data_IF_051221768398
#
_entry.id   IF_051221768398
#
_cell.length_a   1.000
_cell.length_b   1.000
_cell.length_c   1.000
_cell.angle_alpha   90.00
_cell.angle_beta   90.00
_cell.angle_gamma   90.00
#
_symmetry.space_group_name_H-M   'P 1'
#
loop_
_entity.id
_entity.type
_entity.pdbx_description
1 polymer ?
#
# COMPACT_ATOMS: atom_id res chain seq x y z
N UNK A 1 -9.06 10.50 -22.67
CA UNK A 1 -7.54 10.24 -22.40
C UNK A 1 -7.57 9.97 -21.19
N UNK A 2 -7.45 8.86 -20.52
CA UNK A 2 -7.14 8.47 -18.85
C UNK A 2 -6.23 9.31 -18.55
N UNK A 3 -6.56 9.53 -17.09
CA UNK A 3 -5.56 10.32 -16.57
C UNK A 3 -4.27 9.48 -15.57
N UNK A 4 -3.31 10.03 -16.09
CA UNK A 4 -1.70 9.52 -16.15
C UNK A 4 -1.62 9.62 -14.59
N UNK A 5 -1.24 8.52 -13.63
CA UNK A 5 -1.24 8.73 -12.00
C UNK A 5 0.46 9.08 -12.24
N UNK A 6 0.48 10.44 -11.72
CA UNK A 6 1.90 11.18 -11.53
C UNK A 6 2.23 10.52 -9.84
N UNK A 7 3.93 10.02 -10.04
CA UNK A 7 4.28 9.87 -8.84
C UNK A 7 5.42 11.03 -8.49
N UNK A 8 5.66 10.96 -7.54
CA UNK A 8 7.13 12.47 -7.18
C UNK A 8 7.47 11.45 -6.27
N UNK A 9 8.98 11.25 -6.20
CA UNK A 9 10.33 10.59 -5.10
C UNK A 9 11.09 11.87 -4.61
N UNK A 10 10.68 11.53 -4.01
CA UNK A 10 11.70 12.84 -2.90
C UNK A 10 12.82 12.26 -1.86
N UNK A 11 14.03 12.54 -2.32
CA UNK A 11 15.05 12.06 -1.41
C UNK A 11 16.20 12.89 -2.05
N UNK A 12 17.12 13.03 -0.75
CA UNK A 12 18.34 13.99 -1.07
C UNK A 12 19.42 12.87 -1.48
N UNK A 13 19.36 11.82 -1.12
CA UNK A 13 20.07 10.58 -1.36
C UNK A 13 20.09 9.84 -2.94
N UNK A 14 19.14 10.60 -3.42
CA UNK A 14 19.43 9.98 -4.61
C UNK A 14 21.11 10.39 -5.56
N UNK A 15 21.67 9.76 -6.49
CA UNK A 15 22.96 9.17 -6.87
C UNK A 15 23.50 10.10 -7.23
N UNK A 16 24.33 10.81 -7.77
CA UNK A 16 24.68 11.65 -8.39
C UNK A 16 25.38 11.27 -9.59
N UNK A 17 25.45 10.82 -11.03
CA UNK A 17 26.61 10.90 -11.99
C UNK A 17 27.04 11.69 -12.28
N UNK A 18 28.48 11.58 -12.36
CA UNK A 18 28.97 12.82 -13.39
C UNK A 18 28.59 13.16 -14.73
N UNK A 19 27.59 12.47 -16.02
CA UNK A 19 26.94 12.95 -16.96
C UNK A 19 26.15 13.91 -16.40
N UNK A 20 25.15 13.30 -15.68
CA UNK A 20 24.43 14.14 -15.50
C UNK A 20 24.76 15.51 -14.45
N UNK A 21 25.56 15.28 -13.62
CA UNK A 21 25.77 16.69 -13.11
C UNK A 21 26.14 17.82 -14.17
N UNK A 22 27.04 17.24 -14.88
CA UNK A 22 27.59 18.14 -16.46
C UNK A 22 26.63 18.97 -16.81
N UNK A 23 25.11 17.91 -16.77
CA UNK A 23 23.98 18.31 -17.62
C UNK A 23 23.10 19.47 -16.86
N UNK A 24 23.37 19.54 -15.62
CA UNK A 24 22.47 19.90 -14.46
C UNK A 24 20.99 19.51 -14.00
N UNK A 25 21.07 18.03 -14.21
CA UNK A 25 19.63 17.24 -14.44
C UNK A 25 19.50 17.46 -13.04
N UNK A 26 19.93 17.61 -11.80
CA UNK A 26 19.84 17.68 -10.56
C UNK A 26 18.73 19.08 -9.61
N UNK A 27 19.29 19.90 -11.05
CA UNK A 27 19.34 21.30 -10.71
C UNK A 27 17.56 21.65 -10.87
N UNK A 28 16.93 20.30 -11.24
CA UNK A 28 15.47 20.34 -11.66
C UNK A 28 14.66 18.86 -11.33
N UNK A 29 13.60 18.55 -12.01
CA UNK A 29 12.53 17.37 -11.96
C UNK A 29 13.12 15.83 -12.92
N UNK A 30 13.67 15.41 -12.39
CA UNK A 30 14.56 13.63 -12.70
C UNK A 30 13.34 13.08 -13.54
N UNK A 31 13.18 12.85 -14.90
CA UNK A 31 11.96 12.43 -15.18
C UNK A 31 11.97 10.54 -15.45
N UNK A 32 11.47 10.33 -15.82
CA UNK A 32 11.51 8.52 -16.12
C UNK A 32 12.58 8.17 -17.00
N UNK A 33 12.33 8.48 -17.78
CA UNK A 33 13.74 8.28 -18.25
C UNK A 33 15.19 8.10 -18.17
N UNK A 34 15.48 9.07 -16.77
CA UNK A 34 16.80 9.41 -16.49
C UNK A 34 16.68 8.69 -15.05
N UNK A 35 15.40 8.41 -14.46
CA UNK A 35 15.47 7.04 -13.14
C UNK A 35 15.97 6.25 -13.57
N UNK A 36 15.33 5.53 -15.29
CA UNK A 36 15.53 4.58 -15.51
C UNK A 36 17.02 3.84 -15.49
N UNK A 37 17.60 5.14 -16.24
CA UNK A 37 19.55 5.25 -16.55
C UNK A 37 20.19 5.23 -14.91
N UNK A 38 19.62 5.78 -14.22
CA UNK A 38 20.03 6.09 -12.51
C UNK A 38 19.89 4.58 -11.97
N UNK A 39 19.06 3.93 -12.12
CA UNK A 39 18.39 2.59 -11.53
C UNK A 39 19.05 1.51 -12.09
N UNK A 40 19.72 1.66 -13.19
CA UNK A 40 20.54 0.65 -14.14
C UNK A 40 22.14 0.99 -13.99
N UNK A 41 22.34 1.49 -13.86
CA UNK A 41 23.72 2.64 -13.80
C UNK A 41 24.20 2.45 -12.53
N UNK A 42 23.82 3.00 -11.48
CA UNK A 42 24.51 3.24 -10.28
C UNK A 42 24.03 1.99 -8.97
N UNK A 43 24.82 1.94 -8.11
CA UNK A 43 24.68 1.58 -6.50
C UNK A 43 23.73 2.48 -6.42
N UNK A 44 23.32 2.33 -5.50
CA UNK A 44 22.27 3.53 -4.53
C UNK A 44 22.74 3.17 -3.03
N UNK A 45 24.14 3.60 -2.83
CA UNK A 45 24.93 3.26 -1.51
C UNK A 45 24.26 3.75 -0.42
N UNK A 46 23.31 3.35 0.71
CA UNK A 46 22.71 3.65 1.55
C UNK A 46 21.55 3.69 1.32
N UNK A 47 20.67 3.72 0.04
CA UNK A 47 19.26 4.18 -0.51
C UNK A 47 18.97 2.43 -1.40
N UNK A 48 19.32 1.47 -0.51
CA UNK A 48 19.02 0.12 -1.61
C UNK A 48 17.36 0.02 -1.46
N UNK A 49 16.72 0.78 -0.42
CA UNK A 49 15.51 0.46 -0.49
C UNK A 49 14.46 1.07 -1.39
N UNK A 50 14.98 2.66 -1.78
CA UNK A 50 14.55 3.85 -2.23
C UNK A 50 14.81 3.37 -3.82
N UNK A 51 16.23 2.76 -4.45
CA UNK A 51 16.73 1.87 -5.45
C UNK A 51 15.26 1.18 -5.97
N UNK A 52 15.49 -0.25 -4.58
CA UNK A 52 13.93 -0.92 -5.29
C UNK A 52 12.75 -0.59 -5.14
N UNK A 53 12.36 0.06 -4.72
CA UNK A 53 10.95 0.93 -4.77
C UNK A 53 10.96 1.48 -5.76
N UNK A 54 11.59 2.70 -6.54
CA UNK A 54 12.16 3.19 -7.64
C UNK A 54 11.82 1.70 -9.07
N UNK A 55 12.64 0.88 -8.54
CA UNK A 55 12.67 0.14 -9.96
C UNK A 55 11.83 -0.83 -10.02
N UNK A 56 10.59 -0.50 -8.83
CA UNK A 56 9.10 -1.58 -8.77
C UNK A 56 8.47 -0.84 -9.43
N UNK A 57 8.22 0.45 -9.30
CA UNK A 57 7.21 1.51 -10.26
C UNK A 57 7.96 1.46 -11.60
N UNK A 58 9.04 1.85 -11.81
CA UNK A 58 9.43 1.90 -13.26
C UNK A 58 9.67 0.46 -13.94
N UNK A 59 9.94 -0.53 -13.52
CA UNK A 59 9.21 -1.58 -13.94
C UNK A 59 7.93 -2.28 -14.07
N UNK A 60 7.17 -2.09 -13.17
CA UNK A 60 5.80 -1.84 -13.62
C UNK A 60 4.62 -0.89 -14.46
N UNK A 61 5.90 0.32 -14.87
CA UNK A 61 5.41 1.29 -15.63
C UNK A 61 5.86 0.63 -17.05
N UNK A 62 6.71 -0.61 -17.38
CA UNK A 62 7.09 -1.20 -18.47
C UNK A 62 5.19 -1.84 -19.04
N UNK A 63 4.62 -2.59 -17.74
CA UNK A 63 3.16 -2.93 -18.44
C UNK A 63 2.52 -2.11 -18.75
N UNK A 64 2.48 -0.81 -17.53
CA UNK A 64 1.30 -0.28 -17.81
C UNK A 64 2.15 1.46 -17.68
N UNK A 65 2.66 1.18 -19.44
CA UNK A 65 3.47 2.62 -19.63
C UNK A 65 2.87 3.57 -20.02
N UNK A 66 1.51 3.70 -20.28
CA UNK A 66 0.78 4.43 -20.88
C UNK A 66 0.12 5.55 -19.34
N UNK A 67 0.36 4.57 -18.00
CA UNK A 67 -0.57 5.02 -16.89
C UNK A 67 0.15 5.80 -15.81
N UNK A 68 1.58 5.13 -15.60
CA UNK A 68 2.24 6.03 -14.82
C UNK A 68 3.16 6.64 -15.47
N UNK A 69 3.16 8.46 -14.75
CA UNK A 69 4.51 8.89 -14.66
C UNK A 69 5.41 9.39 -13.60
N UNK A 70 6.47 8.82 -13.50
CA UNK A 70 7.46 9.03 -12.39
C UNK A 70 8.27 10.56 -12.88
N UNK A 71 8.20 11.20 -11.69
CA UNK A 71 9.46 11.93 -11.10
C UNK A 71 10.19 12.21 -10.02
N UNK A 72 11.44 12.57 -9.84
CA UNK A 72 12.66 12.76 -8.57
C UNK A 72 12.79 14.29 -8.45
N UNK A 73 12.65 14.59 -7.37
CA UNK A 73 12.94 15.32 -6.83
C UNK A 73 14.55 15.67 -5.76
N UNK A 74 15.11 15.76 -5.73
CA UNK A 74 16.74 16.24 -4.83
C UNK A 74 16.87 16.95 -3.48
N UNK A 75 15.28 17.71 -4.16
CA UNK A 75 15.12 18.58 -2.56
C UNK A 75 13.69 18.76 -2.77
N UNK A 76 13.36 18.85 -1.86
CA UNK A 76 11.57 19.54 -1.74
C UNK A 76 11.62 20.96 -2.11
N UNK A 77 12.10 22.17 -2.06
CA UNK A 77 12.20 23.43 -3.50
C UNK A 77 11.38 23.18 -4.43
N UNK A 78 12.83 21.99 -5.00
CA UNK A 78 12.28 22.15 -6.86
C UNK A 78 11.33 21.44 -6.80
N UNK A 79 10.68 20.29 -5.89
CA UNK A 79 8.94 19.70 -6.00
C UNK A 79 7.98 20.77 -6.21
N UNK A 80 8.56 21.95 -5.13
CA UNK A 80 7.12 23.00 -4.83
C UNK A 80 7.33 24.07 -6.12
N UNK A 81 8.45 23.80 -6.69
CA UNK A 81 8.56 24.61 -8.19
C UNK A 81 7.83 24.18 -9.07
N UNK A 82 8.30 23.35 -9.33
CA UNK A 82 7.47 22.23 -10.30
C UNK A 82 5.89 21.74 -9.72
N UNK A 83 5.79 21.74 -9.05
CA UNK A 83 3.82 21.83 -8.65
C UNK A 83 3.79 23.39 -9.06
N UNK A 84 4.08 24.58 -8.56
CA UNK A 84 3.64 25.60 -8.75
C UNK A 84 3.63 26.01 -10.30
N UNK A 85 4.74 25.58 -11.03
CA UNK A 85 4.71 25.17 -12.44
C UNK A 85 3.74 24.20 -13.22
N UNK A 86 2.96 23.65 -12.59
CA UNK A 86 1.35 22.94 -13.08
C UNK A 86 1.92 21.75 -12.88
N UNK A 87 3.23 20.79 -12.60
CA UNK A 87 2.94 19.40 -12.44
C UNK A 87 2.11 18.91 -11.32
N UNK A 88 1.27 18.74 -11.21
CA UNK A 88 0.82 18.07 -9.95
C UNK A 88 0.58 16.60 -9.76
N UNK A 89 1.66 16.19 -8.81
CA UNK A 89 1.13 14.91 -8.22
C UNK A 89 -0.01 14.11 -7.82
N UNK A 90 -0.33 12.85 -8.21
CA UNK A 90 -1.46 12.27 -7.42
C UNK A 90 -0.81 11.42 -6.60
N UNK A 91 0.59 11.55 -6.26
CA UNK A 91 1.19 10.21 -5.22
C UNK A 91 2.89 11.28 -4.38
N UNK A 92 3.18 11.34 -3.52
CA UNK A 92 4.53 11.49 -3.53
C UNK A 92 5.00 10.81 -2.09
N UNK A 93 6.19 10.37 -2.24
CA UNK A 93 7.52 9.12 -1.67
C UNK A 93 8.21 10.50 -1.36
N UNK A 94 7.99 10.63 0.37
CA UNK A 94 8.47 11.86 0.97
C UNK A 94 10.00 11.23 1.74
N UNK A 95 11.33 11.45 1.39
CA UNK A 95 11.64 10.97 2.34
C UNK A 95 11.87 12.12 3.56
N UNK A 96 12.20 11.53 4.99
CA UNK A 96 11.63 12.29 6.17
C UNK A 96 13.49 13.16 6.38
N UNK A 97 14.30 12.28 5.95
CA UNK A 97 15.75 12.79 6.44
C UNK A 97 16.71 14.03 5.79
N UNK A 98 15.60 15.32 5.50
CA UNK A 98 15.89 16.44 5.14
C UNK A 98 16.50 17.35 6.06
N UNK A 99 17.64 18.00 6.07
CA UNK A 99 18.30 18.87 6.33
C UNK A 99 19.54 18.67 7.55
N UNK A 100 20.17 19.82 8.19
CA UNK A 100 21.06 19.39 9.31
C UNK A 100 20.11 19.30 10.88
N UNK A 101 19.15 19.95 10.93
CA UNK A 101 17.96 19.43 11.91
C UNK A 101 16.81 18.66 11.25
N UNK A 102 17.05 17.44 10.73
CA UNK A 102 16.07 16.63 10.12
C UNK A 102 14.44 16.53 10.70
N UNK A 103 14.45 16.67 11.47
CA UNK A 103 12.59 16.74 12.35
C UNK A 103 12.16 17.93 11.88
N UNK A 104 12.98 18.86 12.43
CA UNK A 104 12.03 20.27 12.15
C UNK A 104 11.93 20.89 10.60
N UNK A 105 12.99 20.78 9.65
CA UNK A 105 13.08 21.50 8.65
C UNK A 105 11.98 20.11 7.68
N UNK A 106 12.15 18.83 8.09
CA UNK A 106 11.27 17.89 6.93
C UNK A 106 9.57 18.62 7.15
N UNK A 107 9.55 18.53 8.73
CA UNK A 107 8.06 18.38 9.20
C UNK A 107 7.39 20.08 8.00
N UNK A 108 8.32 21.18 8.08
CA UNK A 108 7.94 22.50 7.53
C UNK A 108 7.57 21.83 5.96
N UNK A 109 8.91 21.63 5.15
CA UNK A 109 8.76 20.85 4.06
C UNK A 109 7.39 20.19 3.67
N UNK A 110 7.31 19.01 4.17
CA UNK A 110 6.17 18.45 3.98
C UNK A 110 4.92 19.31 4.06
N UNK A 111 4.48 19.83 5.12
CA UNK A 111 3.34 20.59 5.34
C UNK A 111 2.91 21.86 4.36
N UNK A 112 4.24 22.45 3.22
CA UNK A 112 4.27 23.28 2.81
C UNK A 112 3.27 22.45 1.09
N UNK A 113 4.70 21.38 1.04
CA UNK A 113 3.78 20.00 -0.17
C UNK A 113 2.31 19.98 0.26
N UNK A 114 1.68 19.66 1.51
CA UNK A 114 0.15 19.61 1.63
C UNK A 114 -0.57 19.80 1.10
N UNK A 115 0.07 21.45 1.96
CA UNK A 115 -1.04 22.52 1.61
C UNK A 115 -1.01 23.01 0.54
N UNK A 116 -0.15 22.74 -0.44
CA UNK A 116 -0.25 23.13 -2.40
C UNK A 116 -0.84 22.06 -2.95
N UNK A 117 -1.20 20.69 -2.59
CA UNK A 117 -1.14 19.80 -3.54
C UNK A 117 -2.62 18.90 -2.83
N UNK A 118 -3.10 18.10 -3.49
CA UNK A 118 -3.84 17.04 -3.12
C UNK A 118 -3.66 15.68 -3.09
N UNK A 119 -2.42 15.38 -3.39
CA UNK A 119 -1.25 14.27 -3.31
C UNK A 119 -1.84 13.23 -2.12
N UNK A 120 -1.67 12.18 -2.16
CA UNK A 120 -1.18 11.16 -1.06
C UNK A 120 -0.18 11.10 -0.55
N UNK A 121 0.71 11.01 0.75
CA UNK A 121 1.92 11.02 0.72
C UNK A 121 2.42 10.12 1.34
N UNK A 122 3.42 9.20 1.25
CA UNK A 122 3.59 8.44 1.71
C UNK A 122 4.85 9.04 2.35
N UNK A 123 5.03 9.23 3.85
CA UNK A 123 6.46 9.23 4.73
C UNK A 123 7.66 8.35 4.82
N UNK A 124 8.34 8.46 4.08
CA UNK A 124 9.15 7.26 4.13
C UNK A 124 10.72 7.57 4.43
N UNK A 125 10.75 6.58 5.76
CA UNK A 125 11.65 6.94 6.72
C UNK A 125 12.81 6.33 7.62
N UNK A 126 13.75 5.91 7.74
CA UNK A 126 14.29 5.21 8.74
C UNK A 126 14.09 5.25 10.31
N UNK A 127 14.01 6.58 10.63
CA UNK A 127 13.78 7.28 12.01
C UNK A 127 11.88 7.21 12.14
N UNK A 128 11.48 6.57 11.58
CA UNK A 128 9.84 5.94 11.48
C UNK A 128 8.96 6.68 13.14
N UNK A 129 9.49 5.85 14.35
CA UNK A 129 8.96 5.60 14.90
C UNK A 129 9.30 7.03 16.19
N UNK A 130 10.27 8.28 15.44
CA UNK A 130 10.37 9.36 15.78
C UNK A 130 9.15 10.73 15.66
N UNK A 131 8.91 10.46 14.31
CA UNK A 131 8.31 11.03 13.73
C UNK A 131 6.82 11.19 14.40
N UNK A 132 5.97 10.30 14.82
CA UNK A 132 4.74 10.60 15.32
C UNK A 132 4.54 11.76 16.26
N UNK A 133 4.80 12.39 17.12
CA UNK A 133 4.93 13.77 18.22
C UNK A 133 4.61 14.68 17.12
N UNK A 134 5.32 15.07 16.07
CA UNK A 134 5.61 15.90 14.87
C UNK A 134 3.54 15.93 14.26
N UNK A 135 4.05 14.69 13.26
CA UNK A 135 2.55 14.66 12.56
C UNK A 135 1.18 14.44 13.35
N UNK A 136 1.44 14.47 14.86
CA UNK A 136 -0.07 14.18 15.33
C UNK A 136 -0.26 16.08 16.08
N UNK A 137 0.56 17.13 15.40
CA UNK A 137 0.20 18.21 15.99
C UNK A 137 -1.31 18.94 14.88
N UNK A 138 -1.55 19.97 15.49
CA UNK A 138 -2.94 20.19 15.02
C UNK A 138 -3.08 20.45 13.64
N UNK A 139 -1.70 20.83 13.19
CA UNK A 139 -1.24 21.44 12.18
C UNK A 139 -1.52 20.59 10.86
N UNK A 140 -1.21 19.03 11.11
CA UNK A 140 -1.31 18.31 10.14
C UNK A 140 -2.57 17.30 10.33
N UNK A 141 -3.62 17.75 11.35
CA UNK A 141 -4.93 17.36 11.67
C UNK A 141 -5.78 17.01 10.57
N UNK A 142 -6.29 18.10 9.99
CA UNK A 142 -6.62 18.59 8.66
C UNK A 142 -6.09 17.32 7.54
N UNK A 143 -5.03 16.64 6.85
CA UNK A 143 -4.05 15.87 6.31
C UNK A 143 -4.22 14.72 6.72
N UNK A 144 -4.27 14.23 7.96
CA UNK A 144 -4.27 12.56 8.67
C UNK A 144 -5.17 11.34 7.63
N UNK A 145 -5.89 12.04 6.70
CA UNK A 145 -6.50 11.44 5.82
C UNK A 145 -5.67 11.10 4.02
N UNK A 146 -4.27 11.75 4.20
CA UNK A 146 -3.11 11.84 3.08
C UNK A 146 -2.15 11.12 3.44
N UNK A 147 -1.86 11.01 4.67
CA UNK A 147 -0.71 10.47 4.53
C UNK A 147 -0.61 9.02 5.51
N UNK A 148 0.84 8.71 5.07
CA UNK A 148 1.21 7.21 5.88
C UNK A 148 2.36 6.81 5.77
N UNK A 149 3.02 6.69 7.21
CA UNK A 149 4.40 6.56 7.92
C UNK A 149 4.84 5.39 7.30
N UNK A 150 6.02 5.04 6.65
CA UNK A 150 6.32 3.70 6.62
C UNK A 150 8.09 3.81 7.00
N UNK A 151 8.81 2.96 7.83
CA UNK A 151 9.88 2.59 7.91
C UNK A 151 10.65 1.86 6.78
N UNK A 152 11.24 2.30 6.25
CA UNK A 152 12.39 2.14 5.01
C UNK A 152 12.90 0.72 5.36
N UNK A 153 12.37 -0.08 4.04
CA UNK A 153 13.19 -1.88 4.00
C UNK A 153 12.01 -2.36 5.15
N UNK A 154 11.48 -1.85 5.94
CA UNK A 154 10.58 -2.73 6.79
C UNK A 154 9.00 -3.73 6.08
N UNK A 155 9.52 -4.66 6.47
CA UNK A 155 8.29 -5.68 5.96
C UNK A 155 7.47 -6.32 7.92
N UNK A 156 7.82 -5.84 8.31
CA UNK A 156 7.51 -6.49 10.00
C UNK A 156 5.95 -6.72 10.24
N UNK A 157 5.36 -5.42 9.61
CA UNK A 157 3.56 -5.55 10.12
C UNK A 157 2.69 -5.52 8.94
N UNK A 158 2.72 -6.42 7.37
CA UNK A 158 2.11 -6.50 6.97
C UNK A 158 2.54 -8.03 6.01
N UNK A 159 2.32 -8.83 5.34
CA UNK A 159 2.55 -9.41 3.94
C UNK A 159 3.46 -8.42 2.92
N UNK A 160 3.08 -7.84 3.03
CA UNK A 160 3.98 -6.70 2.37
C UNK A 160 5.22 -6.35 2.91
N UNK A 161 6.01 -5.71 2.10
CA UNK A 161 6.76 -4.98 2.81
C UNK A 161 6.55 -3.11 2.48
N UNK A 162 7.33 -2.31 3.11
CA UNK A 162 6.96 -1.24 2.51
C UNK A 162 6.94 -0.78 1.31
N UNK A 163 8.11 -0.72 1.00
CA UNK A 163 8.26 -0.35 -1.29
C UNK A 163 7.25 -1.50 -1.71
N UNK A 164 6.61 -2.72 -1.42
CA UNK A 164 5.90 -3.38 -2.33
C UNK A 164 4.13 -2.72 -2.03
N UNK A 165 4.14 -1.96 -0.64
CA UNK A 165 2.97 -1.72 -0.34
C UNK A 165 2.89 -0.48 -0.75
N UNK A 166 3.76 0.23 -0.87
CA UNK A 166 3.59 1.40 -1.80
C UNK A 166 3.40 1.46 -3.20
N UNK A 167 4.05 0.37 -3.88
CA UNK A 167 3.50 0.14 -5.41
C UNK A 167 2.50 -1.06 -5.27
N UNK A 168 2.10 -2.04 -4.46
CA UNK A 168 0.54 -1.84 -4.97
C UNK A 168 -0.61 -0.99 -4.65
N UNK A 169 -0.19 0.31 -3.80
CA UNK A 169 -0.94 1.15 -3.52
C UNK A 169 -1.39 2.10 -5.07
N UNK A 170 0.00 2.45 -5.91
CA UNK A 170 0.23 3.16 -6.94
C UNK A 170 -0.44 2.29 -8.29
N UNK A 171 -0.11 0.75 -8.08
CA UNK A 171 -1.08 -0.02 -9.32
C UNK A 171 -2.08 0.05 -9.02
N UNK A 172 -2.95 -0.18 -7.73
CA UNK A 172 -4.52 -0.37 -7.32
C UNK A 172 -4.93 1.00 -7.90
N UNK A 173 -4.54 2.38 -8.05
CA UNK A 173 -4.86 3.53 -8.65
C UNK A 173 -5.13 3.28 -10.25
N UNK A 174 -4.24 2.52 -10.86
CA UNK A 174 -4.79 1.95 -12.44
C UNK A 174 -5.76 1.33 -13.02
N UNK A 175 -6.76 1.10 -11.58
CA UNK A 175 -7.96 -0.32 -12.00
C UNK A 175 -7.86 -1.46 -12.86
N UNK A 176 -6.52 -1.71 -13.01
CA UNK A 176 -6.27 -3.30 -14.22
C UNK A 176 -5.18 -3.68 -13.62
N UNK A 177 -5.01 -4.00 -12.04
CA UNK A 177 -3.85 -4.49 -11.78
C UNK A 177 -3.49 -5.87 -11.92
N UNK A 178 -2.88 -6.39 -13.00
CA UNK A 178 -3.18 -8.69 -13.07
C UNK A 178 -2.31 -9.07 -12.15
N UNK A 179 -1.61 -8.23 -11.35
CA UNK A 179 -0.40 -9.22 -10.35
C UNK A 179 -0.54 -8.15 -9.03
N UNK A 180 0.60 -9.44 -8.27
CA UNK A 180 0.69 -8.56 -7.05
C UNK A 180 2.13 -8.86 -6.45
N UNK A 181 2.71 -8.18 -5.85
CA UNK A 181 4.00 -8.42 -5.48
C UNK A 181 3.72 -8.21 -4.00
N UNK A 182 4.41 -9.88 -3.10
CA UNK A 182 4.26 -10.40 -1.54
C UNK A 182 5.60 -10.61 -1.52
N UNK A 183 6.74 -10.51 -0.43
CA UNK A 183 7.69 -10.67 -0.01
C UNK A 183 8.97 -11.20 -1.31
N UNK A 184 9.04 -10.09 -2.28
CA UNK A 184 9.85 -10.39 -3.42
C UNK A 184 8.99 -11.47 -4.34
N UNK A 185 7.96 -12.22 -3.80
CA UNK A 185 7.64 -12.90 -4.74
C UNK A 185 6.10 -11.95 -5.34
N UNK A 186 6.44 -11.98 -7.41
CA UNK A 186 5.43 -11.77 -8.20
C UNK A 186 3.81 -12.87 -8.40
N UNK A 187 3.02 -12.84 -8.16
CA UNK A 187 2.14 -13.55 -7.97
C UNK A 187 1.06 -13.23 -9.12
N UNK A 188 0.36 -13.52 -9.74
CA UNK A 188 -0.67 -13.34 -11.35
C UNK A 188 -2.17 -13.46 -10.20
N UNK A 189 -2.91 -12.25 -10.16
CA UNK A 189 -3.75 -12.06 -9.88
C UNK A 189 -5.20 -11.72 -10.67
N UNK A 190 -6.22 -12.77 -10.89
CA UNK A 190 -7.52 -12.56 -11.43
C UNK A 190 -8.65 -11.64 -10.45
N UNK A 191 -9.16 -10.56 -10.81
CA UNK A 191 -10.42 -10.47 -10.25
C UNK A 191 -11.45 -11.76 -10.17
N UNK A 192 -11.81 -11.47 -9.11
CA UNK A 192 -12.22 -13.20 -8.48
C UNK A 192 -13.58 -12.44 -7.64
N UNK A 193 -14.32 -13.40 -7.29
CA UNK A 193 -15.27 -13.39 -6.06
C UNK A 193 -15.26 -12.70 -4.91
N UNK A 194 -14.21 -13.00 -4.19
CA UNK A 194 -13.99 -12.71 -3.11
C UNK A 194 -12.97 -11.40 -3.19
N UNK A 195 -12.41 -11.04 -3.74
CA UNK A 195 -11.18 -10.05 -3.41
C UNK A 195 -11.19 -9.10 -5.23
N UNK A 196 -11.83 -7.91 -5.02
CA UNK A 196 -11.90 -6.93 -6.10
C UNK A 196 -10.52 -6.09 -6.33
N UNK A 197 -9.69 -6.20 -5.45
CA UNK A 197 -8.64 -5.38 -6.03
C UNK A 197 -7.08 -6.53 -5.50
N UNK A 198 -6.05 -6.46 -6.13
CA UNK A 198 -4.74 -7.32 -5.33
C UNK A 198 -4.71 -6.74 -3.54
N UNK A 199 -5.08 -5.69 -3.34
CA UNK A 199 -5.05 -5.15 -1.96
C UNK A 199 -5.49 -5.28 -0.75
N UNK A 200 -6.66 -6.57 -1.20
CA UNK A 200 -7.80 -7.05 -0.58
C UNK A 200 -7.19 -7.99 -0.13
N UNK A 201 -6.03 -8.81 -0.70
CA UNK A 201 -4.74 -9.63 0.08
C UNK A 201 -4.87 -9.05 1.40
N UNK A 202 -4.61 -8.13 2.35
CA UNK A 202 -4.69 -7.51 3.92
C UNK A 202 -5.81 -8.27 4.38
N UNK A 203 -6.88 -8.26 4.02
CA UNK A 203 -8.07 -8.70 4.53
C UNK A 203 -7.53 -10.18 4.88
N UNK A 204 -7.42 -11.02 4.15
CA UNK A 204 -6.64 -12.27 4.23
C UNK A 204 -5.83 -12.29 5.30
N UNK A 205 -4.91 -11.46 5.23
CA UNK A 205 -4.23 -11.64 6.11
C UNK A 205 -4.34 -11.35 7.47
N UNK A 206 -5.47 -10.49 7.58
CA UNK A 206 -5.92 -10.32 9.33
C UNK A 206 -6.90 -11.74 9.04
N UNK A 207 -7.30 -12.05 8.55
CA UNK A 207 -7.69 -13.86 8.89
C UNK A 207 -6.96 -14.76 9.43
N UNK A 208 -5.88 -14.50 8.89
CA UNK A 208 -4.57 -16.00 8.77
C UNK A 208 -3.73 -15.85 9.57
N UNK A 209 -3.70 -14.39 9.83
CA UNK A 209 -2.04 -13.67 9.69
C UNK A 209 -1.22 -13.96 9.06
N UNK A 210 0.08 -13.35 9.44
CA UNK A 210 0.79 -13.00 8.25
C UNK A 210 1.52 -14.18 7.86
N UNK A 211 2.40 -14.85 8.96
CA UNK A 211 2.83 -16.40 8.94
C UNK A 211 2.54 -17.71 7.99
N UNK A 212 1.12 -17.43 8.59
CA UNK A 212 0.13 -18.34 7.74
C UNK A 212 0.12 -18.17 5.87
N UNK A 213 -0.41 -16.90 5.74
CA UNK A 213 -0.52 -16.73 4.31
C UNK A 213 0.93 -16.37 3.68
N UNK A 214 1.60 -15.78 4.23
CA UNK A 214 2.93 -16.37 3.47
C UNK A 214 3.60 -17.64 3.17
N UNK A 215 2.92 -18.39 4.49
CA UNK A 215 3.68 -19.59 3.88
C UNK A 215 2.56 -20.72 2.73
N UNK A 216 1.36 -20.34 3.17
CA UNK A 216 0.45 -20.87 1.90
C UNK A 216 0.86 -20.20 0.51
N UNK A 217 1.21 -19.20 0.51
CA UNK A 217 1.52 -18.36 -1.04
C UNK A 217 2.81 -19.10 -1.53
N UNK A 218 3.90 -19.73 -0.59
CA UNK A 218 4.83 -19.56 -1.08
C UNK A 218 4.75 -21.17 -1.29
N UNK A 219 4.07 -21.61 -0.95
CA UNK A 219 4.18 -23.59 -1.25
C UNK A 219 3.14 -23.83 -1.66
N UNK A 220 1.93 -23.35 -2.28
CA UNK A 220 0.50 -23.97 -2.71
C UNK A 220 0.05 -23.07 -3.55
N UNK A 221 0.48 -21.62 -3.56
CA UNK A 221 -0.51 -20.85 -4.62
C UNK A 221 0.54 -20.46 -5.60
N UNK A 222 0.22 -20.83 -7.14
CA UNK A 222 0.83 -19.87 -8.76
C UNK A 222 0.30 -18.85 -8.69
N UNK A 223 -1.28 -18.74 -8.31
CA UNK A 223 -2.27 -17.97 -8.44
C UNK A 223 -3.24 -17.33 -7.72
N UNK A 224 -3.35 -16.00 -7.53
CA UNK A 224 -4.69 -15.38 -7.03
C UNK A 224 -6.09 -15.94 -7.43
N UNK A 225 -6.91 -16.95 -7.34
CA UNK A 225 -8.38 -16.90 -7.77
C UNK A 225 -9.10 -17.85 -7.19
N UNK A 226 -10.50 -17.68 -7.15
CA UNK A 226 -11.40 -18.22 -6.52
C UNK A 226 -11.10 -19.63 -6.14
N UNK A 227 -10.50 -20.58 -6.49
CA UNK A 227 -10.14 -21.66 -6.08
C UNK A 227 -9.23 -21.44 -5.12
N UNK A 228 -8.48 -21.00 -5.15
CA UNK A 228 -6.91 -20.33 -4.46
C UNK A 228 -7.14 -19.87 -2.97
N UNK A 229 -8.39 -19.12 -2.86
CA UNK A 229 -8.85 -18.25 -1.76
C UNK A 229 -9.95 -18.87 -1.08
N UNK A 230 -10.54 -20.39 -1.89
CA UNK A 230 -11.07 -21.10 -1.06
C UNK A 230 -10.24 -21.81 -0.13
N UNK A 231 -9.43 -22.69 -0.71
CA UNK A 231 -8.33 -23.18 -0.33
C UNK A 231 -7.28 -22.73 0.83
N UNK A 232 -7.36 -21.23 1.08
CA UNK A 232 -6.38 -20.60 1.94
C UNK A 232 -7.85 -20.70 3.28
N UNK A 233 -8.65 -20.32 2.91
CA UNK A 233 -9.86 -20.22 4.02
C UNK A 233 -10.54 -21.52 4.41
N UNK A 234 -10.58 -22.96 3.63
CA UNK A 234 -10.93 -23.92 4.62
C UNK A 234 -10.23 -24.61 5.46
N UNK A 235 -9.01 -24.01 5.47
CA UNK A 235 -8.20 -24.74 6.66
C UNK A 235 -8.46 -24.26 8.00
N UNK A 236 -9.13 -22.65 7.62
CA UNK A 236 -9.39 -22.11 8.56
C UNK A 236 -10.62 -23.38 9.68
N UNK A 237 -10.35 -23.37 10.99
CA UNK A 237 -11.08 -24.06 11.80
C UNK A 237 -12.32 -23.36 12.68
N UNK A 238 -13.05 -22.25 11.62
CA UNK A 238 -13.91 -21.19 12.11
C UNK A 238 -15.30 -21.70 11.53
N UNK A 239 -16.03 -21.64 13.41
CA UNK A 239 -17.65 -22.18 12.76
C UNK A 239 -18.68 -21.54 12.92
N UNK A 240 -18.88 -20.83 11.96
CA UNK A 240 -19.94 -19.48 11.62
C UNK A 240 -21.58 -19.82 11.75
N UNK A 241 -22.62 -19.56 12.23
CA UNK A 241 -24.10 -19.85 12.28
C UNK A 241 -24.68 -18.34 11.99
N UNK A 242 -25.75 -18.75 10.96
CA UNK A 242 -26.29 -18.04 10.35
C UNK A 242 -27.73 -17.76 10.96
N UNK A 243 -28.48 -16.59 11.79
CA UNK A 243 -30.18 -16.83 11.71
C UNK A 243 -30.59 -16.07 10.87
N UNK A 244 -31.36 -17.00 9.76
CA UNK A 244 -32.49 -15.84 9.13
C UNK A 244 -33.53 -15.31 8.99
N UNK A 245 -34.17 -15.54 10.69
CA UNK A 245 -35.05 -14.71 11.24
C UNK A 245 -34.60 -13.67 11.56
N UNK A 246 -33.59 -13.39 12.43
CA UNK A 246 -32.56 -12.16 12.58
C UNK A 246 -32.18 -11.14 11.70
N UNK A 247 -31.47 -12.33 10.64
CA UNK A 247 -30.59 -11.59 9.73
C UNK A 247 -29.42 -11.66 10.48
N UNK A 248 -28.68 -12.17 11.42
CA UNK A 248 -27.78 -12.03 12.05
C UNK A 248 -26.46 -13.66 11.49
N UNK A 249 -25.24 -13.06 11.72
CA UNK A 249 -23.99 -14.09 11.98
C UNK A 249 -23.33 -13.95 13.14
N UNK A 250 -22.71 -15.01 13.40
CA UNK A 250 -22.29 -15.12 14.70
C UNK A 250 -20.87 -16.20 15.13
N UNK A 251 -20.50 -15.93 15.51
CA UNK A 251 -19.16 -16.99 15.48
C UNK A 251 -19.08 -17.86 16.99
N UNK A 252 -19.29 -19.03 16.53
CA UNK A 252 -19.17 -20.41 17.40
C UNK A 252 -18.57 -20.59 18.40
N UNK A 253 -16.88 -19.43 18.40
CA UNK A 253 -16.24 -19.11 19.53
C UNK A 253 -17.21 -18.30 20.46
N UNK A 254 -18.11 -17.56 20.28
CA UNK A 254 -19.42 -16.32 21.03
C UNK A 254 -20.32 -17.44 21.51
N UNK A 255 -20.11 -18.25 22.32
CA UNK A 255 -21.25 -18.64 23.44
C UNK A 255 -22.47 -18.07 24.00
N UNK A 256 -21.89 -17.13 24.53
CA UNK A 256 -23.24 -16.16 24.91
C UNK A 256 -24.02 -15.58 23.32
N UNK A 257 -23.55 -15.14 22.56
CA UNK A 257 -24.22 -14.75 21.16
C UNK A 257 -24.83 -15.77 20.87
N UNK A 258 -24.44 -16.76 20.81
CA UNK A 258 -25.42 -18.24 20.18
C UNK A 258 -26.24 -18.59 21.39
N UNK A 259 -26.22 -18.15 22.77
CA UNK A 259 -27.98 -18.48 23.17
C UNK A 259 -29.32 -17.25 22.86
N UNK A 260 -28.48 -16.45 21.71
CA UNK A 260 -29.42 -15.01 21.47
C UNK A 260 -30.22 -15.83 19.92
N UNK A 261 -29.71 -16.98 19.37
CA UNK A 261 -30.15 -17.26 17.87
C UNK A 261 -31.03 -18.34 18.22
N UNK A 262 -32.05 -18.63 17.62
CA UNK A 262 -33.12 -20.00 17.16
C UNK A 262 -33.20 -20.60 16.39
N UNK A 263 -32.61 -20.39 15.02
CA UNK A 263 -32.36 -21.12 13.83
C UNK A 263 -30.51 -21.21 13.77
N UNK A 264 -30.02 -21.72 14.21
CA UNK A 264 -28.39 -22.13 13.69
C UNK A 264 -28.53 -23.09 12.80
N UNK A 265 -27.96 -22.22 11.50
CA UNK A 265 -27.40 -22.92 10.49
C UNK A 265 -26.00 -22.84 10.13
N UNK A 266 -25.05 -23.89 10.67
CA UNK A 266 -24.55 -23.60 10.24
C UNK A 266 -23.98 -23.20 9.00
N UNK A 267 -22.32 -22.21 8.36
CA UNK A 267 -22.45 -21.49 7.47
C UNK A 267 -20.53 -21.39 7.01
N UNK A 268 -20.06 -22.03 5.91
CA UNK A 268 -18.78 -21.92 6.43
C UNK A 268 -18.12 -20.33 5.98
N UNK A 269 -17.17 -20.06 6.12
CA UNK A 269 -16.44 -18.73 5.94
C UNK A 269 -16.49 -18.48 4.10
N UNK A 270 -16.37 -19.47 3.62
CA UNK A 270 -16.47 -18.82 1.84
C UNK A 270 -18.13 -18.63 1.44
N UNK A 271 -19.05 -18.95 2.47
CA UNK A 271 -20.53 -18.59 2.23
C UNK A 271 -20.40 -17.41 2.73
N UNK A 272 -19.96 -17.25 3.63
CA UNK A 272 -19.76 -16.00 4.55
C UNK A 272 -19.45 -14.43 3.41
N UNK A 273 -18.01 -14.92 2.96
CA UNK A 273 -17.50 -13.93 1.54
C UNK A 273 -18.64 -14.06 0.86
N UNK A 274 -18.72 -14.81 -0.26
CA UNK A 274 -19.46 -15.09 -1.49
C UNK A 274 -20.79 -14.02 -1.12
N UNK A 275 -21.67 -14.64 0.02
CA UNK A 275 -22.67 -13.64 0.12
C UNK A 275 -23.06 -12.59 0.79
N UNK A 276 -22.17 -11.79 1.68
CA UNK A 276 -22.06 -11.15 2.27
C UNK A 276 -20.85 -10.22 2.05
N UNK A 277 -19.70 -10.28 1.57
CA UNK A 277 -18.77 -9.65 1.56
C UNK A 277 -17.48 -9.90 2.52
N UNK A 278 -16.62 -9.50 2.27
CA UNK A 278 -15.34 -9.49 3.14
C UNK A 278 -15.32 -8.22 4.07
N UNK A 279 -15.93 -7.63 3.68
CA UNK A 279 -16.45 -6.64 5.09
C UNK A 279 -17.33 -7.30 5.99
N UNK A 280 -17.83 -7.70 5.89
CA UNK A 280 -19.00 -8.37 7.05
C UNK A 280 -17.64 -9.66 7.51
N UNK A 281 -17.48 -10.24 6.97
CA UNK A 281 -16.54 -11.52 7.46
C UNK A 281 -15.66 -10.96 8.59
N UNK A 282 -15.39 -9.73 7.78
CA UNK A 282 -13.95 -8.91 9.15
C UNK A 282 -14.93 -8.49 10.45
N UNK A 283 -15.96 -7.75 10.13
CA UNK A 283 -16.39 -6.89 11.24
C UNK A 283 -17.13 -8.74 12.34
N UNK A 284 -17.47 -9.72 11.20
CA UNK A 284 -17.82 -10.46 12.26
C UNK A 284 -16.96 -10.91 13.46
N UNK A 285 -15.71 -11.27 12.54
CA UNK A 285 -14.33 -12.09 13.17
C UNK A 285 -13.90 -10.73 14.21
N UNK A 286 -14.38 -9.47 14.31
CA UNK A 286 -13.57 -9.00 15.32
C UNK A 286 -14.55 -9.16 16.34
N UNK A 287 -16.13 -8.79 16.31
CA UNK A 287 -17.27 -8.55 17.11
C UNK A 287 -17.92 -9.23 17.59
N UNK A 288 -17.73 -11.09 16.93
CA UNK A 288 -18.21 -12.26 17.11
C UNK A 288 -19.72 -12.58 16.78
N UNK A 289 -20.96 -11.15 16.38
CA UNK A 289 -21.94 -11.01 15.96
C UNK A 289 -21.88 -10.09 15.26
N UNK A 290 -22.87 -10.03 13.82
CA UNK A 290 -23.08 -9.01 12.96
C UNK A 290 -24.54 -9.23 12.37
N UNK A 291 -25.18 -7.95 12.58
CA UNK A 291 -26.39 -8.11 11.36
C UNK A 291 -26.22 -7.40 10.31
N UNK A 292 -26.46 -8.90 9.43
CA UNK A 292 -26.42 -8.38 7.62
C UNK A 292 -27.52 -7.38 7.24
N UNK A 293 -26.77 -6.44 6.60
CA UNK A 293 -28.20 -5.78 6.03
C UNK A 293 -28.24 -6.19 4.80
N UNK A 294 -28.99 -6.55 4.07
CA UNK A 294 -30.12 -6.33 2.91
C UNK A 294 -29.77 -6.07 1.70
#
# INVERSE_FOLDING_TARGET
MGNRIKVFILDDNIPKTPAYVDQSVYDGPINSDQLIQLVESEEWTGEKHLKQLTSYILNSSEQYKADIEIWAFTHPSLCLDAIDSGLIPDIIIYDWEYGIEPHVNSSNWLKEIMDLTSAFIFVYSMVRDEIPHLLNKPEYEKFSHRFQLFLKGSDSNSVFSSEEFILQYVLNRIKQTSTIRIQGMTIPFNENSYLDSPSDILYIEKVLGKANLIHKLKNSIDKISDETIELILEDLNITIYYDAVKNILVLGSSKLMLNKIENKVKISITNVLKNYGLKNLMELLEIGIIKIDP
#
